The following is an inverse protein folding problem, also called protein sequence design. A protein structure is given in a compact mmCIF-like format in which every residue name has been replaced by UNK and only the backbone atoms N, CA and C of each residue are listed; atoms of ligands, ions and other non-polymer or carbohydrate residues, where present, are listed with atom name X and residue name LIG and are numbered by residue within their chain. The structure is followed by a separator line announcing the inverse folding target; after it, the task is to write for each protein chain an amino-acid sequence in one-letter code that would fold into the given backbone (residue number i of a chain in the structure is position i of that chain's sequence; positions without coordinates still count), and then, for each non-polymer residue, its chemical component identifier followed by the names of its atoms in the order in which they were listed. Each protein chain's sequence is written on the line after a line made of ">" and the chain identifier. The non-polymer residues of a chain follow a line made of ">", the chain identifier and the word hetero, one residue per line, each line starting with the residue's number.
data_IF_819724704038
#
_entry.id   IF_819724704038
#
_cell.length_a   1.000
_cell.length_b   1.000
_cell.length_c   1.000
_cell.angle_alpha   90.00
_cell.angle_beta   90.00
_cell.angle_gamma   90.00
#
_symmetry.space_group_name_H-M   'P 1'
#
loop_
_entity.id
_entity.type
_entity.pdbx_description
1 polymer ?
#
# COMPACT_ATOMS: atom_id res chain seq x y z
N UNK A 1 -5.23 -8.65 3.69
CA UNK A 1 -6.64 -8.11 3.84
C UNK A 1 -7.34 -7.90 4.87
N UNK A 2 -8.07 -9.01 5.03
CA UNK A 2 -8.51 -9.70 6.48
C UNK A 2 -7.96 -8.50 7.53
N UNK A 3 -6.86 -8.60 7.81
CA UNK A 3 -5.86 -8.35 9.26
C UNK A 3 -6.21 -6.93 9.43
N UNK A 4 -6.30 -6.04 8.12
CA UNK A 4 -6.91 -4.67 8.19
C UNK A 4 -8.63 -4.40 8.49
N UNK A 5 -9.03 -5.42 7.91
CA UNK A 5 -10.50 -5.12 8.43
C UNK A 5 -10.53 -5.46 9.86
N UNK A 6 -10.24 -6.36 10.39
CA UNK A 6 -10.46 -6.52 12.18
C UNK A 6 -9.92 -5.16 12.96
N UNK A 7 -8.48 -4.77 12.44
CA UNK A 7 -8.41 -3.32 13.18
C UNK A 7 -9.49 -2.04 12.56
N UNK A 8 -9.94 -2.24 12.13
CA UNK A 8 -10.71 -1.08 11.08
C UNK A 8 -12.42 -1.15 11.67
N UNK A 9 -12.75 -2.60 12.24
CA UNK A 9 -13.79 -3.14 12.53
C UNK A 9 -13.35 -2.66 14.52
N UNK A 10 -12.24 -2.72 14.48
CA UNK A 10 -12.32 -2.30 16.14
C UNK A 10 -11.97 -3.55 17.18
N UNK A 11 -12.17 -5.00 16.19
CA UNK A 11 -11.83 -6.37 16.47
C UNK A 11 -10.55 -7.20 17.03
N UNK A 12 -9.90 -5.95 17.02
CA UNK A 12 -7.77 -6.02 17.82
C UNK A 12 -8.08 -5.41 18.93
N UNK A 13 -8.38 -6.10 20.00
CA UNK A 13 -8.17 -5.03 21.01
C UNK A 13 -6.54 -4.82 21.89
N UNK A 14 -6.11 -5.63 21.16
CA UNK A 14 -4.68 -6.11 21.77
C UNK A 14 -3.44 -4.53 21.20
N UNK A 15 -3.89 -4.43 20.07
CA UNK A 15 -3.00 -3.38 19.26
C UNK A 15 -3.53 -1.94 19.98
N UNK A 16 -3.88 -1.43 21.11
CA UNK A 16 -4.21 -0.56 21.79
C UNK A 16 -4.20 0.91 20.81
N UNK A 17 -3.09 1.82 20.81
CA UNK A 17 -3.21 3.25 20.36
C UNK A 17 -2.52 3.24 19.09
N UNK A 18 -1.36 1.67 18.90
CA UNK A 18 -0.84 1.22 17.36
C UNK A 18 -2.00 1.22 16.55
N UNK A 19 -2.71 0.53 16.46
CA UNK A 19 -3.79 0.22 15.16
C UNK A 19 -3.64 1.29 14.06
N UNK A 20 -3.60 2.41 14.12
CA UNK A 20 -4.03 3.05 13.11
C UNK A 20 -2.44 2.88 12.43
N UNK A 21 -1.59 3.20 12.73
CA UNK A 21 -0.12 2.92 12.31
C UNK A 21 0.14 1.16 11.86
N UNK A 22 -0.28 0.80 12.54
CA UNK A 22 -0.07 -1.03 12.02
C UNK A 22 -0.55 -1.34 10.79
N UNK A 23 -2.33 -0.32 10.82
CA UNK A 23 -3.16 -0.58 9.59
C UNK A 23 -2.20 -0.06 8.18
N UNK A 24 -1.88 0.67 8.37
CA UNK A 24 -1.10 1.73 7.56
C UNK A 24 0.31 0.92 7.07
N UNK A 25 1.33 0.20 8.51
CA UNK A 25 2.06 -0.70 7.46
C UNK A 25 1.43 -2.09 6.50
N UNK A 26 0.66 -2.63 7.21
CA UNK A 26 0.51 -3.61 6.51
C UNK A 26 -0.49 -3.43 5.29
N UNK A 27 -1.01 -2.60 4.72
CA UNK A 27 -1.29 -1.75 3.93
C UNK A 27 -0.39 -1.55 2.81
N UNK A 28 1.14 -0.70 3.44
CA UNK A 28 2.18 -0.46 2.68
C UNK A 28 3.05 -2.48 1.99
N UNK A 29 3.31 -2.75 3.12
CA UNK A 29 3.26 -4.24 2.71
C UNK A 29 2.34 -4.81 1.75
N UNK A 30 1.23 -5.38 1.88
CA UNK A 30 0.09 -5.67 0.68
C UNK A 30 0.46 -4.83 -0.82
N UNK A 31 0.39 -3.35 -0.34
CA UNK A 31 0.67 -2.61 -1.41
C UNK A 31 2.07 -3.04 -2.54
N UNK A 32 3.40 -3.46 -2.03
CA UNK A 32 4.37 -3.37 -2.45
C UNK A 32 4.70 -4.59 -2.58
N UNK A 33 3.68 -6.44 -2.34
CA UNK A 33 3.63 -7.59 -2.81
C UNK A 33 2.42 -7.46 -4.03
N UNK A 34 1.71 -6.26 -4.31
CA UNK A 34 1.02 -6.55 -5.42
C UNK A 34 2.16 -5.76 -6.64
N UNK A 35 2.88 -5.17 -6.43
CA UNK A 35 3.63 -4.37 -7.58
C UNK A 35 5.11 -5.80 -7.65
N UNK A 36 5.61 -6.19 -6.88
CA UNK A 36 6.24 -7.59 -6.49
C UNK A 36 5.52 -8.84 -7.70
N UNK A 37 3.97 -8.99 -6.95
CA UNK A 37 3.34 -10.06 -7.79
C UNK A 37 3.37 -9.17 -9.89
N UNK A 38 2.95 -8.29 -9.98
CA UNK A 38 3.00 -7.87 -11.47
C UNK A 38 4.34 -8.28 -12.05
N UNK A 39 5.38 -8.07 -11.02
CA UNK A 39 7.21 -8.24 -11.74
C UNK A 39 7.32 -9.39 -11.91
N UNK A 40 6.99 -9.89 -10.87
CA UNK A 40 6.98 -11.85 -11.24
C UNK A 40 6.19 -12.32 -12.18
N UNK A 41 5.25 -11.49 -13.03
CA UNK A 41 4.74 -12.28 -14.29
C UNK A 41 5.31 -11.20 -15.24
N UNK A 42 5.75 -10.09 -15.58
CA UNK A 42 6.19 -9.30 -16.38
C UNK A 42 7.50 -8.75 -16.71
N UNK A 43 8.46 -8.64 -15.62
CA UNK A 43 9.29 -7.81 -16.16
C UNK A 43 10.10 -8.50 -14.49
N UNK A 44 10.94 -9.86 -14.35
CA UNK A 44 11.33 -10.36 -12.87
C UNK A 44 12.48 -9.92 -12.60
N UNK A 45 13.38 -9.10 -13.56
CA UNK A 45 14.42 -8.26 -12.99
C UNK A 45 14.27 -7.46 -12.11
N UNK A 46 13.14 -6.85 -12.42
CA UNK A 46 12.62 -5.53 -11.68
C UNK A 46 12.56 -5.68 -10.14
N UNK A 47 12.20 -6.93 -9.71
CA UNK A 47 11.94 -6.56 -7.93
C UNK A 47 13.15 -6.86 -7.14
N UNK A 48 14.55 -7.28 -8.16
CA UNK A 48 15.56 -6.76 -7.46
C UNK A 48 16.21 -4.36 -7.17
N UNK A 49 15.19 -4.46 -8.05
CA UNK A 49 15.35 -2.76 -7.61
C UNK A 49 14.65 -2.27 -6.56
N UNK A 50 14.91 -1.49 -5.79
CA UNK A 50 14.88 -0.75 -4.75
C UNK A 50 13.02 0.04 -5.19
N UNK A 51 12.41 -0.42 -4.28
CA UNK A 51 11.08 0.26 -4.65
C UNK A 51 10.74 1.59 -5.02
N UNK A 52 11.34 2.44 -4.82
CA UNK A 52 11.44 3.77 -6.06
C UNK A 52 11.73 3.28 -7.25
N UNK A 53 12.31 2.84 -7.43
CA UNK A 53 12.71 2.97 -8.64
C UNK A 53 11.77 1.77 -9.22
N UNK A 54 11.06 0.43 -8.59
CA UNK A 54 10.02 -0.04 -9.25
C UNK A 54 8.80 0.81 -9.62
N UNK A 55 8.47 1.85 -8.56
CA UNK A 55 7.62 2.76 -8.95
C UNK A 55 7.50 3.34 -10.05
N UNK A 56 8.78 4.05 -10.70
CA UNK A 56 9.16 4.57 -11.62
C UNK A 56 8.55 3.89 -12.96
N UNK A 57 9.68 2.42 -12.81
CA UNK A 57 9.34 1.62 -14.03
C UNK A 57 7.79 0.82 -14.60
N UNK A 58 7.01 1.48 -13.60
CA UNK A 58 5.07 0.90 -13.51
C UNK A 58 4.87 1.74 -14.40
N UNK A 59 5.00 3.08 -14.60
CA UNK A 59 4.77 4.05 -15.88
C UNK A 59 4.73 2.84 -17.45
N UNK A 60 5.13 2.49 -17.34
CA UNK A 60 5.76 1.58 -18.61
C UNK A 60 4.66 0.49 -18.80
N UNK A 61 4.30 -0.21 -17.99
CA UNK A 61 3.26 -1.26 -17.69
C UNK A 61 2.16 -1.03 -17.60
N UNK A 62 1.85 0.04 -16.67
CA UNK A 62 0.20 0.24 -16.36
C UNK A 62 -0.36 1.56 -16.66
N UNK A 63 0.45 2.55 -17.41
CA UNK A 63 0.25 3.62 -17.87
C UNK A 63 0.30 4.39 -16.57
N UNK A 64 0.15 5.93 -16.95
CA UNK A 64 0.83 6.67 -16.41
C UNK A 64 -0.41 7.27 -14.96
N UNK A 65 -1.27 6.74 -15.17
CA UNK A 65 -2.94 7.57 -14.23
C UNK A 65 -2.18 5.71 -12.87
N UNK A 66 -2.64 4.70 -13.12
CA UNK A 66 -2.02 3.78 -12.17
C UNK A 66 -0.57 3.77 -11.56
N UNK A 67 0.20 4.17 -12.27
CA UNK A 67 1.17 4.05 -12.13
C UNK A 67 1.46 5.62 -10.81
N UNK A 68 1.13 6.74 -11.09
CA UNK A 68 0.86 8.03 -10.28
C UNK A 68 -0.05 7.33 -8.94
N UNK A 69 -1.05 6.40 -9.00
CA UNK A 69 -1.96 6.12 -8.02
C UNK A 69 -1.14 5.25 -7.00
N UNK A 70 -0.65 4.43 -7.54
CA UNK A 70 0.12 3.37 -6.96
C UNK A 70 2.03 4.21 -5.98
N UNK A 71 1.89 5.12 -6.94
CA UNK A 71 3.05 6.03 -6.31
C UNK A 71 2.66 6.90 -4.90
N UNK A 72 1.76 7.66 -5.26
CA UNK A 72 1.03 8.24 -4.23
C UNK A 72 0.68 7.58 -2.96
N UNK A 73 -0.13 6.15 -3.07
CA UNK A 73 -0.48 5.46 -2.05
C UNK A 73 0.55 5.07 -1.39
N UNK A 74 1.75 4.55 -2.12
CA UNK A 74 2.92 4.25 -1.38
C UNK A 74 4.04 5.35 -0.42
N UNK A 75 3.82 6.61 -1.20
CA UNK A 75 4.24 7.76 -0.47
C UNK A 75 3.53 8.18 0.72
N UNK A 76 2.18 7.87 0.74
CA UNK A 76 1.04 8.23 2.07
C UNK A 76 1.24 7.31 3.17
N UNK A 77 1.20 6.23 3.23
CA UNK A 77 1.46 4.66 3.69
C UNK A 77 3.04 4.85 4.20
N UNK A 78 3.93 4.74 3.64
CA UNK A 78 5.01 5.14 4.14
C UNK A 78 5.71 6.66 5.23
N UNK A 79 4.83 7.61 4.59
CA UNK A 79 4.76 8.65 5.49
C UNK A 79 3.95 8.36 7.21
N UNK A 80 2.96 7.94 6.82
CA UNK A 80 2.04 7.52 7.81
C UNK A 80 2.68 6.57 9.11
N UNK A 81 3.63 5.66 8.31
CA UNK A 81 4.35 4.57 9.47
C UNK A 81 5.39 5.28 10.62
N UNK A 82 6.09 6.43 9.95
CA UNK A 82 7.07 7.25 10.37
C UNK A 82 6.45 7.28 12.16
N UNK A 83 7.14 6.88 13.15
CA UNK A 83 6.64 7.58 14.90
C UNK A 83 7.62 8.70 14.53
N UNK A 84 7.15 10.18 13.97
CA UNK A 84 7.73 11.14 15.35
C UNK A 84 6.63 11.61 15.78
N UNK A 85 7.24 12.47 16.50
CA UNK A 85 6.70 11.95 18.16
C UNK A 85 5.34 13.19 18.38
N UNK A 86 5.36 14.18 17.10
CA UNK A 86 4.55 15.37 17.01
C UNK A 86 3.07 15.15 15.47
N UNK A 87 3.95 13.81 15.15
CA UNK A 87 2.52 14.05 14.07
C UNK A 87 1.17 12.69 14.14
N UNK A 88 0.76 13.19 14.20
CA UNK A 88 -1.18 12.56 14.20
C UNK A 88 -0.91 11.42 13.19
N UNK A 89 -1.39 10.26 13.87
CA UNK A 89 -2.06 8.88 13.89
C UNK A 89 -3.00 9.00 12.73
N UNK A 90 -3.28 8.14 11.67
CA UNK A 90 -3.66 8.59 10.62
C UNK A 90 -5.50 8.06 10.82
N UNK A 91 -6.24 8.80 10.10
CA UNK A 91 -7.34 8.61 11.38
C UNK A 91 -8.52 7.42 10.08
N UNK A 92 -9.65 6.89 10.86
CA UNK A 92 -10.46 5.55 10.69
C UNK A 92 -10.22 5.93 8.99
N UNK A 93 -10.97 6.89 9.05
CA UNK A 93 -11.71 6.94 7.59
C UNK A 93 -10.74 7.68 6.35
N UNK A 94 -9.55 8.02 6.70
CA UNK A 94 -8.26 7.79 5.80
C UNK A 94 -7.99 6.19 5.50
N UNK A 95 -7.68 5.90 6.97
CA UNK A 95 -7.29 4.24 6.36
C UNK A 95 -8.28 3.25 5.58
N UNK A 96 -9.69 3.47 6.05
CA UNK A 96 -10.47 3.03 5.23
C UNK A 96 -10.31 3.49 3.51
N UNK A 97 -10.04 4.51 2.92
CA UNK A 97 -9.80 5.06 2.47
C UNK A 97 -8.39 4.61 1.31
N UNK A 98 -7.49 4.21 2.07
CA UNK A 98 -6.43 3.74 1.45
C UNK A 98 -6.25 2.34 1.15
N UNK A 99 -7.33 1.52 2.16
CA UNK A 99 -7.51 -0.14 1.98
C UNK A 99 -8.40 0.04 0.96
N UNK A 100 -9.74 0.74 0.31
CA UNK A 100 -10.08 0.44 -0.58
C UNK A 100 -9.44 0.83 -1.85
N UNK A 101 -8.50 1.94 -1.73
CA UNK A 101 -7.49 2.12 -2.80
C UNK A 101 -6.85 1.08 -3.04
N UNK A 102 -5.81 0.31 -2.15
CA UNK A 102 -5.19 -0.76 -1.98
C UNK A 102 -5.85 -1.98 -2.68
N UNK A 103 -7.22 -2.29 -2.64
CA UNK A 103 -8.48 -3.45 -3.22
C UNK A 103 -8.06 -2.76 -4.95
N UNK A 104 -8.93 -1.46 -5.14
CA UNK A 104 -8.74 -0.89 -6.34
C UNK A 104 -7.21 -1.54 -7.14
N UNK A 105 -6.35 -0.95 -6.48
CA UNK A 105 -4.90 -0.94 -7.24
C UNK A 105 -4.95 -2.90 -7.83
N UNK A 106 -5.16 -3.88 -6.81
CA UNK A 106 -4.81 -5.10 -6.54
C UNK A 106 -5.52 -5.51 -8.48
N UNK A 107 -6.96 -4.84 -7.98
CA UNK A 107 -7.98 -5.32 -9.42
C UNK A 107 -7.12 -4.59 -11.00
N UNK A 108 -7.13 -3.44 -10.86
CA UNK A 108 -6.35 -2.92 -11.73
C UNK A 108 -5.24 -3.80 -12.32
N UNK A 109 -3.96 -4.44 -11.43
CA UNK A 109 -2.76 -4.82 -12.11
C UNK A 109 -2.90 -6.18 -12.01
N UNK A 110 -4.39 -7.11 -11.45
CA UNK A 110 -4.63 -8.49 -11.90
C UNK A 110 -4.52 -8.07 -13.63
N UNK A 111 -5.44 -7.33 -14.18
CA UNK A 111 -5.46 -7.24 -15.52
C UNK A 111 -4.51 -6.72 -16.47
N UNK A 112 -3.05 -5.95 -15.84
CA UNK A 112 -2.04 -5.84 -16.52
C UNK A 112 -1.12 -7.51 -17.53
N UNK A 113 -0.87 -7.54 -18.35
CA UNK A 113 -0.40 -8.80 -18.94
C UNK A 113 1.15 -8.77 -19.81
#
# INVERSE_FOLDING_TARGET
>A
METVDRLLAGTVTDAGGLWPRATAWILRIALEQLVDELWARVAPELMRCPMRAQLLALRAFTGPFTAARIATLWSALSHATHHHDYELAPGATELRRWREETAAIAADLSAVR
#
